data_IF_687594257697
#
_entry.id   IF_687594257697
#
_cell.length_a   1.000
_cell.length_b   1.000
_cell.length_c   1.000
_cell.angle_alpha   90.00
_cell.angle_beta   90.00
_cell.angle_gamma   90.00
#
_symmetry.space_group_name_H-M   'P 1'
#
loop_
_entity.id
_entity.type
_entity.pdbx_description
1 polymer ?
#
# COMPACT_ATOMS: atom_id res chain seq x y z
N UNK A 1 0.19 -0.83 15.40
CA UNK A 1 -0.63 -0.87 14.34
C UNK A 1 0.10 -2.30 13.50
N UNK A 2 -0.51 -3.21 12.82
CA UNK A 2 -0.42 -4.54 12.46
C UNK A 2 -0.51 -3.76 11.45
N UNK A 3 0.14 -4.92 10.41
CA UNK A 3 0.01 -4.83 8.87
C UNK A 3 0.40 -6.19 8.28
N UNK A 4 -1.06 -6.05 7.30
CA UNK A 4 -0.57 -7.61 6.26
C UNK A 4 -0.48 -7.40 4.94
N UNK A 5 0.43 -7.05 4.10
CA UNK A 5 0.92 -7.14 2.75
C UNK A 5 -0.05 -8.13 1.96
N UNK A 6 -0.50 -8.08 1.07
CA UNK A 6 -1.30 -8.52 -0.01
C UNK A 6 -0.06 -9.17 -1.24
N UNK A 7 -0.49 -10.09 -1.67
CA UNK A 7 0.26 -10.45 -3.00
C UNK A 7 -0.21 -11.88 -3.83
N UNK A 8 0.67 -12.34 -4.99
CA UNK A 8 -0.45 -13.27 -5.12
C UNK A 8 0.16 -15.07 -4.21
N UNK A 9 -0.78 -15.41 -4.06
CA UNK A 9 -0.36 -17.25 -3.55
C UNK A 9 -0.39 -16.67 -2.14
N UNK A 10 -0.46 -15.55 -1.48
CA UNK A 10 -0.95 -15.09 -0.02
C UNK A 10 -1.58 -16.24 -0.05
N UNK A 11 -1.65 -16.94 0.79
CA UNK A 11 -2.48 -18.37 1.81
C UNK A 11 -2.54 -17.91 3.33
N UNK A 12 -3.57 -18.55 4.47
CA UNK A 12 -4.09 -18.36 5.13
C UNK A 12 -3.03 -18.63 6.25
N UNK A 13 -1.52 -19.75 6.07
CA UNK A 13 -0.65 -19.78 7.16
C UNK A 13 0.22 -18.45 7.31
N UNK A 14 0.63 -17.49 5.74
CA UNK A 14 0.88 -16.87 5.91
C UNK A 14 -0.08 -15.35 6.59
N UNK A 15 -1.23 -15.75 6.62
CA UNK A 15 -2.20 -14.48 7.47
C UNK A 15 -2.22 -14.55 8.57
N UNK A 16 -2.75 -15.51 8.81
CA UNK A 16 -3.76 -16.46 10.06
C UNK A 16 -2.58 -16.69 11.43
N UNK A 17 -1.76 -17.94 10.61
CA UNK A 17 -0.89 -18.78 12.09
C UNK A 17 -0.28 -19.47 11.06
N UNK A 18 1.09 -19.70 11.49
CA UNK A 18 1.97 -20.93 11.61
C UNK A 18 2.03 -22.26 12.82
N UNK A 19 2.39 -23.31 12.51
CA UNK A 19 2.71 -23.99 13.71
C UNK A 19 3.98 -24.43 13.92
N UNK A 20 5.22 -23.74 14.62
CA UNK A 20 6.62 -23.63 14.49
C UNK A 20 6.87 -25.83 15.02
N UNK A 21 7.11 -25.95 13.94
CA UNK A 21 7.21 -27.78 14.03
C UNK A 21 8.59 -27.89 14.33
N UNK A 22 9.18 -26.99 14.21
CA UNK A 22 11.25 -27.21 14.86
C UNK A 22 11.02 -27.52 16.63
N UNK A 23 9.93 -26.28 16.79
CA UNK A 23 10.35 -26.36 18.80
C UNK A 23 9.10 -27.65 18.66
N UNK A 24 8.03 -27.78 18.30
CA UNK A 24 7.24 -29.17 18.38
C UNK A 24 8.22 -30.49 18.24
N UNK A 25 9.13 -30.43 17.29
CA UNK A 25 10.05 -31.71 17.45
C UNK A 25 11.14 -31.25 18.46
N UNK A 26 11.59 -30.31 18.74
CA UNK A 26 12.60 -30.14 19.97
C UNK A 26 12.14 -30.56 21.31
N UNK A 27 10.30 -30.33 21.46
CA UNK A 27 9.69 -31.09 22.75
C UNK A 27 9.41 -32.18 22.36
N UNK A 28 8.92 -32.79 21.57
CA UNK A 28 9.11 -34.41 21.58
C UNK A 28 10.46 -34.76 22.09
N UNK A 29 11.77 -34.42 21.17
CA UNK A 29 12.57 -34.91 22.11
C UNK A 29 13.10 -35.08 23.42
N UNK A 30 12.95 -33.95 23.68
CA UNK A 30 13.24 -33.75 24.82
C UNK A 30 12.40 -34.57 26.51
N UNK A 31 11.41 -34.84 25.79
CA UNK A 31 9.96 -35.47 26.28
C UNK A 31 10.38 -37.20 26.42
N UNK A 32 10.66 -37.42 25.03
CA UNK A 32 11.40 -38.80 24.92
C UNK A 32 12.83 -39.28 25.76
N UNK A 33 13.87 -38.18 26.13
CA UNK A 33 14.68 -38.41 26.74
C UNK A 33 14.62 -38.38 27.92
N UNK A 34 13.64 -37.65 28.51
CA UNK A 34 13.23 -37.70 30.25
C UNK A 34 12.13 -39.00 30.64
N UNK A 35 11.64 -39.76 29.55
CA UNK A 35 11.31 -41.09 30.01
C UNK A 35 9.43 -40.67 30.40
N UNK A 36 9.21 -39.90 30.44
CA UNK A 36 7.51 -39.72 30.55
C UNK A 36 6.93 -39.62 29.11
N UNK A 37 6.28 -40.39 29.05
CA UNK A 37 5.63 -40.46 27.56
C UNK A 37 4.14 -41.32 27.49
N UNK A 38 2.96 -40.38 28.34
CA UNK A 38 1.95 -40.36 27.99
C UNK A 38 1.73 -39.76 26.68
N UNK A 39 1.19 -40.59 25.58
CA UNK A 39 0.97 -40.38 24.77
C UNK A 39 0.01 -39.05 24.14
N UNK A 40 -1.03 -39.73 24.99
CA UNK A 40 -2.04 -38.90 24.79
C UNK A 40 -2.11 -37.43 25.64
N UNK A 41 -1.37 -37.11 26.43
CA UNK A 41 -1.04 -35.85 26.76
C UNK A 41 -0.14 -35.23 26.27
N UNK A 42 0.85 -35.70 25.67
CA UNK A 42 2.05 -35.20 25.04
C UNK A 42 1.00 -34.84 23.36
N UNK A 43 0.41 -35.49 22.66
CA UNK A 43 -0.20 -35.24 21.68
C UNK A 43 -0.99 -33.65 21.88
N UNK A 44 -1.80 -33.60 23.15
CA UNK A 44 -2.58 -31.99 23.44
C UNK A 44 -1.64 -30.99 23.76
N UNK A 45 -0.71 -31.51 23.89
CA UNK A 45 0.09 -30.52 24.94
C UNK A 45 1.34 -29.99 23.30
N UNK A 46 1.26 -30.93 22.09
CA UNK A 46 2.09 -30.39 21.25
C UNK A 46 1.26 -29.09 20.07
N UNK A 47 -0.11 -29.15 20.29
CA UNK A 47 -1.22 -28.40 19.61
C UNK A 47 -1.51 -27.52 20.53
N UNK A 48 -1.02 -27.07 21.47
CA UNK A 48 -1.19 -25.31 22.12
C UNK A 48 -0.67 -24.34 21.61
N UNK A 49 -1.28 -23.22 22.14
CA UNK A 49 -0.59 -21.80 21.80
C UNK A 49 0.81 -21.65 21.93
N UNK A 50 1.46 -21.97 22.77
CA UNK A 50 2.85 -22.31 22.92
C UNK A 50 3.83 -22.06 21.40
N UNK A 51 3.08 -22.91 20.77
CA UNK A 51 3.96 -23.42 19.43
C UNK A 51 3.10 -22.80 18.05
N UNK A 52 2.37 -21.90 18.58
CA UNK A 52 1.66 -21.14 17.43
C UNK A 52 2.04 -19.84 17.19
N UNK A 53 2.80 -19.95 15.79
CA UNK A 53 3.09 -18.17 15.36
C UNK A 53 2.00 -17.68 15.01
N UNK A 54 1.26 -16.46 15.68
CA UNK A 54 0.07 -16.18 15.21
C UNK A 54 0.54 -14.85 13.98
N UNK A 55 0.53 -14.48 13.10
CA UNK A 55 0.80 -14.21 11.72
C UNK A 55 -0.55 -13.01 11.94
N UNK A 56 -0.74 -11.80 11.02
CA UNK A 56 -0.78 -10.38 11.57
C UNK A 56 -2.58 -10.77 11.24
N UNK A 57 -3.42 -11.48 10.83
CA UNK A 57 -4.77 -11.55 11.17
C UNK A 57 -4.66 -12.15 12.99
N UNK A 58 -4.39 -13.41 13.13
CA UNK A 58 -5.00 -13.93 14.05
C UNK A 58 -4.45 -12.68 15.21
N UNK A 59 -3.18 -11.89 15.29
CA UNK A 59 -2.40 -10.78 16.24
C UNK A 59 -3.34 -9.50 16.45
N UNK A 60 -4.29 -9.28 15.21
CA UNK A 60 -5.66 -8.49 15.06
C UNK A 60 -6.57 -8.40 15.87
N UNK A 61 -6.78 -10.05 16.02
CA UNK A 61 -8.55 -9.98 16.69
C UNK A 61 -8.30 -10.57 17.81
N UNK A 62 -6.72 -11.16 18.28
CA UNK A 62 -6.09 -11.58 19.22
C UNK A 62 -6.75 -10.92 20.97
N UNK A 63 -7.16 -11.72 21.49
CA UNK A 63 -8.41 -11.63 22.80
C UNK A 63 -7.49 -11.16 23.90
N UNK A 64 -6.41 -11.20 23.91
CA UNK A 64 -5.59 -10.77 25.30
C UNK A 64 -4.92 -9.27 25.40
N UNK A 65 -5.74 -8.75 23.75
CA UNK A 65 -5.64 -7.08 23.40
C UNK A 65 -6.19 -6.27 24.52
N UNK A 66 -5.71 -5.38 25.55
CA UNK A 66 -6.48 -4.27 26.32
C UNK A 66 -7.02 -3.45 25.41
N UNK A 67 -6.76 -2.98 24.30
CA UNK A 67 -7.74 -2.10 23.45
C UNK A 67 -7.50 -2.59 21.49
N UNK A 68 -8.46 -1.73 20.94
CA UNK A 68 -8.20 -2.08 19.61
C UNK A 68 -7.28 -1.44 18.86
N UNK A 69 -6.72 -2.73 18.05
CA UNK A 69 -5.64 -2.57 16.93
C UNK A 69 -6.15 -1.65 15.82
N UNK A 70 -4.96 -0.83 15.16
CA UNK A 70 -5.14 -0.40 13.70
C UNK A 70 -4.66 -1.81 12.88
N UNK A 71 -5.41 -2.81 12.23
CA UNK A 71 -4.97 -3.18 10.88
C UNK A 71 -5.23 -2.93 9.54
N UNK A 72 -4.01 -2.79 8.50
CA UNK A 72 -3.13 -2.03 7.37
C UNK A 72 -3.61 -3.54 6.74
N UNK A 73 -4.25 -3.78 5.69
CA UNK A 73 -4.12 -4.58 4.82
C UNK A 73 -3.82 -4.28 3.49
N UNK A 74 -2.82 -4.15 3.01
CA UNK A 74 -2.07 -3.80 1.64
C UNK A 74 -2.32 -3.93 0.42
N UNK A 75 -2.71 -3.47 -0.55
CA UNK A 75 -2.62 -4.37 -1.98
C UNK A 75 -3.71 -5.23 -2.17
N UNK A 76 -4.66 -5.34 -1.60
CA UNK A 76 -5.94 -6.35 -1.26
C UNK A 76 -6.32 -7.19 -3.03
N UNK A 77 -6.25 -5.99 -3.87
CA UNK A 77 -6.25 -6.43 -5.06
C UNK A 77 -5.33 -7.43 -5.88
N UNK A 78 -4.22 -8.06 -5.60
CA UNK A 78 -3.22 -8.68 -5.49
C UNK A 78 -3.57 -10.16 -4.97
N UNK A 79 -4.15 -10.91 -3.86
CA UNK A 79 -4.36 -11.59 -3.20
C UNK A 79 -6.17 -12.03 -4.30
N UNK A 80 -5.83 -13.74 -3.87
CA UNK A 80 -6.46 -14.50 -4.80
C UNK A 80 -8.18 -14.43 -4.61
N UNK A 81 -9.21 -15.11 -4.88
CA UNK A 81 -10.39 -14.92 -4.65
C UNK A 81 -10.78 -15.62 -3.37
N UNK A 82 -10.25 -16.46 -3.25
CA UNK A 82 -10.69 -17.48 -2.11
C UNK A 82 -9.95 -16.49 -0.69
N UNK A 83 -8.89 -16.03 -0.85
CA UNK A 83 -8.56 -15.09 0.71
C UNK A 83 -9.28 -14.39 0.27
N UNK A 84 -9.72 -13.49 -0.08
CA UNK A 84 -10.96 -12.36 -0.05
C UNK A 84 -12.50 -13.24 0.39
N UNK A 85 -12.18 -14.05 -0.25
CA UNK A 85 -13.92 -14.48 0.88
C UNK A 85 -13.31 -14.83 2.11
N UNK A 86 -12.25 -15.77 2.86
CA UNK A 86 -12.04 -15.64 4.23
C UNK A 86 -11.38 -14.58 5.14
N UNK A 87 -11.52 -13.24 4.41
CA UNK A 87 -11.41 -11.85 4.67
C UNK A 87 -12.83 -11.58 4.92
N UNK A 88 -13.12 -11.31 4.39
CA UNK A 88 -14.68 -11.17 4.16
C UNK A 88 -15.37 -11.99 5.61
N UNK A 89 -15.49 -13.16 5.62
CA UNK A 89 -16.14 -14.21 6.63
C UNK A 89 -15.49 -13.59 7.70
N UNK A 90 -14.24 -13.44 8.01
CA UNK A 90 -13.37 -12.99 9.42
C UNK A 90 -13.62 -11.39 9.51
N UNK A 91 -13.88 -10.44 8.71
CA UNK A 91 -14.08 -9.00 9.05
C UNK A 91 -15.52 -9.19 9.17
N UNK A 92 -16.31 -10.18 8.99
CA UNK A 92 -17.92 -9.99 9.27
C UNK A 92 -18.16 -10.04 11.05
N UNK A 93 -17.27 -10.55 11.22
CA UNK A 93 -17.32 -11.39 12.75
C UNK A 93 -16.09 -10.94 13.66
N UNK A 94 -15.18 -10.52 13.14
CA UNK A 94 -13.87 -10.38 13.93
C UNK A 94 -13.46 -11.60 14.39
N UNK A 95 -13.32 -12.69 14.26
CA UNK A 95 -13.03 -14.05 14.19
C UNK A 95 -12.20 -14.91 13.40
N UNK A 96 -11.82 -16.02 13.87
CA UNK A 96 -11.47 -17.38 13.23
C UNK A 96 -11.10 -18.43 13.71
N UNK A 97 -11.23 -19.42 13.58
CA UNK A 97 -11.28 -20.71 13.77
C UNK A 97 -10.20 -21.79 13.79
N UNK A 98 -9.29 -21.78 14.35
CA UNK A 98 -8.36 -22.57 14.08
C UNK A 98 -8.59 -24.26 14.49
N UNK A 99 -9.04 -25.41 13.48
CA UNK A 99 -8.99 -26.46 14.23
C UNK A 99 -9.00 -27.16 15.50
N UNK A 100 -7.68 -27.07 15.77
CA UNK A 100 -6.84 -27.70 17.15
C UNK A 100 -6.96 -27.25 18.34
N UNK A 101 -7.45 -25.57 17.91
CA UNK A 101 -7.37 -24.76 18.89
C UNK A 101 -8.73 -23.86 19.34
N UNK A 102 -9.62 -24.36 18.29
CA UNK A 102 -11.18 -23.26 18.44
C UNK A 102 -11.12 -21.78 18.09
N UNK A 103 -12.18 -21.42 18.58
CA UNK A 103 -12.53 -20.20 17.36
C UNK A 103 -11.85 -18.87 18.58
N UNK A 104 -11.03 -18.05 17.95
CA UNK A 104 -10.52 -17.01 18.55
C UNK A 104 -11.41 -15.76 18.36
N UNK A 105 -11.85 -14.63 18.91
CA UNK A 105 -12.93 -13.75 18.52
C UNK A 105 -12.46 -12.66 18.92
N UNK A 106 -12.05 -11.30 18.37
CA UNK A 106 -11.78 -9.63 18.99
C UNK A 106 -12.75 -9.62 20.22
N UNK A 107 -12.21 -9.25 21.23
CA UNK A 107 -12.75 -8.78 22.18
C UNK A 107 -12.95 -7.05 22.11
N UNK A 108 -11.85 -6.74 21.74
CA UNK A 108 -11.70 -5.15 20.91
C UNK A 108 -11.37 -5.22 19.34
N UNK A 109 -13.05 -5.31 18.70
CA UNK A 109 -12.35 -4.78 17.35
C UNK A 109 -11.59 -4.05 16.24
N UNK A 110 -10.53 -4.79 15.72
CA UNK A 110 -9.44 -3.99 14.50
C UNK A 110 -10.24 -2.77 14.35
N UNK A 111 -9.77 -1.35 13.96
CA UNK A 111 -10.04 -0.46 12.76
C UNK A 111 -9.16 -1.29 11.40
N UNK A 112 -9.75 -0.97 10.30
CA UNK A 112 -9.44 -1.61 9.30
C UNK A 112 -9.24 -0.62 8.33
N UNK A 113 -7.92 -0.80 7.70
CA UNK A 113 -7.58 -0.02 6.65
C UNK A 113 -7.32 -1.08 5.36
N UNK A 114 -7.84 -0.79 4.44
CA UNK A 114 -7.91 -1.52 3.44
C UNK A 114 -7.24 -1.20 2.45
N UNK A 115 -6.42 -1.21 1.35
CA UNK A 115 -5.23 -0.54 0.46
C UNK A 115 -5.63 -0.87 -0.92
N UNK A 116 -5.78 -0.09 -2.19
CA UNK A 116 -6.29 -1.36 -3.38
C UNK A 116 -5.62 -0.21 -4.12
N UNK A 117 -4.56 -0.99 -5.84
CA UNK A 117 -3.94 0.07 -6.53
C UNK A 117 -4.88 0.03 -7.65
N UNK A 118 -5.59 -1.29 -7.43
CA UNK A 118 -7.11 -1.57 -8.64
C UNK A 118 -6.36 -1.99 -9.67
N UNK A 119 -5.16 -2.93 -9.44
CA UNK A 119 -5.02 -3.88 -10.39
C UNK A 119 -5.70 -4.89 -11.00
N UNK A 120 -6.35 -5.29 -10.10
CA UNK A 120 -7.59 -6.04 -10.15
C UNK A 120 -8.77 -5.78 -9.21
N UNK A 121 -10.24 -5.61 -9.73
CA UNK A 121 -11.65 -5.52 -9.02
C UNK A 121 -11.59 -6.01 -7.93
N UNK A 122 -11.68 -5.56 -6.74
CA UNK A 122 -11.77 -6.51 -5.40
C UNK A 122 -13.46 -6.95 -5.42
N UNK A 123 -13.64 -7.77 -4.86
CA UNK A 123 -15.21 -8.29 -4.43
C UNK A 123 -15.81 -7.33 -4.47
N UNK A 124 -17.28 -7.40 -5.04
CA UNK A 124 -18.39 -6.20 -4.43
C UNK A 124 -18.98 -6.51 -3.02
N UNK A 125 -18.75 -7.68 -2.52
CA UNK A 125 -19.03 -7.62 -1.01
C UNK A 125 -18.40 -7.48 -0.20
N UNK A 126 -17.14 -6.88 -0.68
CA UNK A 126 -15.81 -5.66 0.42
C UNK A 126 -16.36 -4.45 0.18
N UNK A 127 -16.31 -4.26 -0.78
CA UNK A 127 -16.85 -2.54 -1.41
C UNK A 127 -17.86 -1.96 -0.49
N UNK A 128 -18.81 -2.97 -0.19
CA UNK A 128 -20.29 -2.69 0.59
C UNK A 128 -20.34 -2.82 1.60
N UNK A 129 -19.32 -3.39 2.31
CA UNK A 129 -19.13 -3.34 3.97
C UNK A 129 -17.74 -2.45 4.03
N UNK A 130 -17.34 -1.30 3.29
CA UNK A 130 -16.44 -0.36 3.62
C UNK A 130 -17.01 0.80 3.38
N UNK A 131 -16.10 1.80 4.31
CA UNK A 131 -16.13 3.19 3.63
C UNK A 131 -15.33 3.25 2.40
N UNK A 132 -15.77 3.55 1.38
CA UNK A 132 -14.80 3.50 0.17
C UNK A 132 -14.29 5.21 -0.15
N UNK A 133 -13.14 5.06 -0.17
CA UNK A 133 -12.45 6.06 -0.44
C UNK A 133 -11.16 6.56 -1.81
N UNK A 134 -11.89 6.93 -2.58
CA UNK A 134 -10.64 7.49 -3.96
C UNK A 134 -9.67 8.38 -3.39
N UNK A 135 -8.51 8.00 -4.24
CA UNK A 135 -7.39 9.15 -3.72
C UNK A 135 -6.85 9.42 -4.92
N UNK A 136 -7.77 10.83 -5.15
CA UNK A 136 -6.91 11.22 -6.27
C UNK A 136 -5.84 11.47 -6.24
N UNK A 137 -5.14 11.75 -7.82
CA UNK A 137 -3.86 13.05 -7.38
C UNK A 137 -3.44 14.15 -6.91
N UNK A 138 -2.59 14.74 -6.27
CA UNK A 138 -2.40 15.62 -5.25
C UNK A 138 -2.70 16.86 -6.55
N UNK A 139 -3.47 17.92 -6.28
CA UNK A 139 -3.25 19.08 -6.94
C UNK A 139 -1.93 19.76 -6.81
N UNK A 140 -1.70 20.87 -7.88
CA UNK A 140 -0.61 21.43 -7.81
C UNK A 140 0.16 21.99 -6.28
N UNK A 141 -0.53 22.65 -5.46
CA UNK A 141 -0.34 23.10 -4.29
C UNK A 141 -0.05 22.36 -3.31
N UNK A 142 -0.76 20.96 -3.03
CA UNK A 142 -0.69 19.79 -2.80
C UNK A 142 0.50 19.24 -2.56
N UNK A 143 0.55 18.71 -4.22
CA UNK A 143 2.04 18.05 -4.43
C UNK A 143 3.44 19.39 -4.20
N UNK A 144 3.44 20.61 -4.57
CA UNK A 144 4.27 21.55 -4.43
C UNK A 144 4.59 21.37 -2.82
N UNK A 145 3.53 21.32 -1.82
CA UNK A 145 3.82 21.03 -0.42
C UNK A 145 4.80 19.43 -0.57
N UNK A 146 3.99 19.03 -0.77
CA UNK A 146 4.61 17.59 -0.58
C UNK A 146 6.18 17.26 -1.05
N UNK A 147 6.38 17.72 -1.90
CA UNK A 147 8.17 18.49 -2.50
C UNK A 147 8.58 19.10 -1.38
N UNK A 148 8.31 19.86 -0.72
CA UNK A 148 8.78 20.83 0.30
C UNK A 148 9.19 20.29 1.42
N UNK A 149 8.01 19.14 1.87
CA UNK A 149 8.01 18.60 3.20
C UNK A 149 9.15 17.59 2.92
N UNK A 150 8.99 17.19 1.79
CA UNK A 150 10.00 15.67 1.30
C UNK A 150 11.88 16.01 1.17
N UNK A 151 11.51 17.04 0.46
CA UNK A 151 12.82 17.66 -0.25
C UNK A 151 13.09 19.05 0.06
N UNK A 152 13.02 19.51 1.52
CA UNK A 152 13.44 21.11 1.48
C UNK A 152 14.62 21.54 1.34
N UNK A 153 15.86 20.75 0.52
CA UNK A 153 16.73 21.39 -0.13
C UNK A 153 16.47 21.69 -1.21
N UNK A 154 15.72 21.38 -2.30
CA UNK A 154 15.21 21.84 -3.57
C UNK A 154 15.06 22.97 -3.18
N UNK A 155 15.53 24.02 -4.76
CA UNK A 155 15.63 25.10 -4.86
C UNK A 155 13.82 25.31 -5.40
N UNK A 156 13.46 26.45 -4.73
CA UNK A 156 11.87 26.69 -4.82
C UNK A 156 11.70 26.71 -6.23
N UNK A 157 12.14 27.21 -7.02
CA UNK A 157 12.08 27.57 -8.61
C UNK A 157 12.01 25.85 -9.29
N UNK A 158 12.61 25.38 -9.03
CA UNK A 158 12.88 24.21 -9.27
C UNK A 158 11.52 22.62 -8.81
N UNK A 159 10.92 23.12 -7.64
CA UNK A 159 10.13 22.15 -7.08
C UNK A 159 8.53 22.92 -7.77
N UNK A 160 8.68 23.86 -7.94
CA UNK A 160 7.81 24.63 -9.00
C UNK A 160 7.47 23.92 -10.41
N UNK A 161 8.90 23.97 -11.37
CA UNK A 161 8.74 23.64 -12.32
C UNK A 161 8.58 22.33 -12.64
N UNK A 162 8.94 21.13 -11.48
CA UNK A 162 8.57 19.73 -11.57
C UNK A 162 7.30 19.84 -11.40
N UNK A 163 6.75 20.70 -10.33
CA UNK A 163 5.40 20.32 -10.09
C UNK A 163 4.63 20.44 -11.06
N UNK A 164 4.82 21.59 -11.73
CA UNK A 164 3.76 21.87 -12.73
C UNK A 164 4.21 21.21 -14.12
N UNK A 165 5.37 20.83 -14.74
CA UNK A 165 5.53 19.68 -15.54
C UNK A 165 4.90 18.33 -15.49
N UNK A 166 4.83 17.85 -14.11
CA UNK A 166 4.16 16.53 -14.18
C UNK A 166 2.82 16.89 -14.19
N UNK A 167 2.36 17.91 -13.52
CA UNK A 167 0.54 18.09 -13.61
C UNK A 167 -0.04 18.41 -14.97
N UNK A 168 1.37 18.66 -15.61
CA UNK A 168 0.89 19.32 -17.69
C UNK A 168 0.79 17.43 -17.91
N UNK A 169 1.93 16.47 -17.70
CA UNK A 169 2.03 15.17 -18.19
C UNK A 169 0.57 14.01 -17.74
N UNK A 170 0.47 14.52 -16.60
CA UNK A 170 -0.97 13.94 -16.09
C UNK A 170 -2.16 14.19 -17.09
N UNK A 171 -1.97 15.40 -17.71
CA UNK A 171 -3.26 15.90 -18.35
C UNK A 171 -2.74 14.68 -20.27
N UNK A 172 -1.38 14.56 -20.22
CA UNK A 172 -1.34 13.76 -21.63
C UNK A 172 -2.12 12.18 -21.80
N UNK A 173 -2.08 11.29 -22.64
CA UNK A 173 -2.88 9.98 -22.71
C UNK A 173 -1.39 9.30 -22.45
N UNK A 174 -0.83 8.81 -21.36
CA UNK A 174 0.09 8.02 -21.10
C UNK A 174 -0.46 6.80 -21.10
N UNK A 175 0.45 5.66 -20.88
CA UNK A 175 0.07 4.37 -20.98
C UNK A 175 0.05 4.13 -19.36
N UNK A 176 1.49 5.01 -18.54
CA UNK A 176 1.38 5.02 -17.07
C UNK A 176 1.08 6.19 -16.77
N UNK A 177 0.58 6.95 -15.67
CA UNK A 177 0.51 8.29 -15.28
C UNK A 177 1.72 8.26 -14.08
N UNK A 178 2.29 9.21 -14.11
CA UNK A 178 3.42 8.96 -13.25
C UNK A 178 3.00 9.55 -11.72
N UNK A 179 3.28 9.05 -10.33
CA UNK A 179 2.66 9.34 -9.12
C UNK A 179 3.00 10.26 -8.31
N UNK A 180 3.02 10.40 -7.57
CA UNK A 180 3.90 11.33 -6.45
C UNK A 180 5.19 11.04 -6.27
N UNK A 181 5.25 9.49 -6.48
CA UNK A 181 6.69 8.75 -5.79
C UNK A 181 7.70 9.32 -7.14
N UNK A 182 7.33 9.43 -8.51
CA UNK A 182 8.09 9.45 -9.58
C UNK A 182 8.16 10.89 -9.72
N UNK A 183 7.35 11.98 -8.80
CA UNK A 183 7.82 13.01 -8.84
C UNK A 183 9.01 13.43 -8.00
N UNK A 184 8.82 12.70 -7.23
CA UNK A 184 9.96 13.04 -5.30
C UNK A 184 11.46 12.39 -6.35
N UNK A 185 11.13 10.92 -6.98
CA UNK A 185 12.05 10.17 -7.41
C UNK A 185 12.81 11.78 -8.79
N UNK A 186 12.22 12.41 -9.39
CA UNK A 186 12.69 13.24 -9.98
C UNK A 186 13.25 14.53 -9.85
N UNK A 187 12.72 14.83 -8.46
CA UNK A 187 13.02 16.19 -8.25
C UNK A 187 14.76 15.73 -7.10
N UNK A 188 14.37 14.12 -7.03
CA UNK A 188 15.87 14.06 -5.93
C UNK A 188 16.93 14.03 -7.02
N UNK A 189 16.53 13.49 -8.28
CA UNK A 189 17.63 13.49 -9.04
C UNK A 189 17.91 14.67 -9.75
N UNK A 190 17.26 15.63 -9.83
CA UNK A 190 17.80 16.81 -10.37
C UNK A 190 18.43 17.57 -9.71
N UNK A 191 18.31 17.51 -8.30
CA UNK A 191 18.90 17.72 -6.80
C UNK A 191 20.07 17.39 -6.87
N UNK A 192 20.39 16.19 -7.36
CA UNK A 192 21.79 15.51 -7.38
C UNK A 192 22.60 16.03 -8.80
N UNK A 193 21.69 16.08 -9.60
CA UNK A 193 22.60 17.26 -11.13
C UNK A 193 22.94 18.10 -10.77
N UNK A 194 22.30 19.07 -9.52
CA UNK A 194 23.13 20.38 -8.85
C UNK A 194 22.05 21.36 -10.18
N UNK A 195 20.85 21.05 -10.51
CA UNK A 195 19.96 21.69 -11.09
C UNK A 195 19.00 22.73 -10.04
N UNK A 196 19.30 23.81 -10.66
CA UNK A 196 18.06 24.84 -9.78
C UNK A 196 16.59 25.17 -10.67
N UNK A 197 16.77 24.58 -11.59
CA UNK A 197 15.52 24.79 -12.11
C UNK A 197 15.41 23.93 -13.74
N UNK A 198 14.56 23.62 -14.26
CA UNK A 198 14.24 22.89 -15.67
C UNK A 198 14.73 23.45 -16.30
N UNK A 199 15.59 22.54 -17.58
CA UNK A 199 16.22 22.70 -18.67
C UNK A 199 15.39 21.75 -19.75
N UNK A 200 14.97 22.19 -20.90
CA UNK A 200 14.41 20.63 -22.06
C UNK A 200 15.66 19.90 -21.74
N UNK A 201 17.59 19.75 -22.20
CA UNK A 201 17.97 18.66 -22.01
C UNK A 201 18.27 17.71 -21.01
N UNK A 202 18.03 18.58 -20.29
CA UNK A 202 17.81 18.05 -18.41
C UNK A 202 16.70 17.16 -18.36
N UNK A 203 15.78 17.47 -19.04
CA UNK A 203 14.14 17.05 -18.85
C UNK A 203 14.44 15.43 -19.80
N UNK A 204 14.77 15.79 -20.92
CA UNK A 204 15.20 14.50 -22.62
C UNK A 204 15.98 13.33 -21.57
N UNK A 205 17.03 13.74 -20.99
CA UNK A 205 17.94 13.23 -20.77
C UNK A 205 17.47 11.96 -19.27
N UNK A 206 16.45 12.77 -18.69
CA UNK A 206 16.07 12.04 -17.19
C UNK A 206 14.59 11.96 -17.20
N UNK A 207 14.17 11.80 -18.13
CA UNK A 207 12.54 11.62 -18.78
C UNK A 207 12.31 10.18 -18.53
N UNK A 208 13.18 9.21 -18.16
CA UNK A 208 13.08 7.88 -17.65
C UNK A 208 12.81 7.64 -16.06
N UNK A 209 12.88 8.20 -15.54
CA UNK A 209 13.13 8.61 -14.31
C UNK A 209 11.56 8.61 -13.96
N UNK A 210 10.45 9.22 -14.05
CA UNK A 210 9.20 9.72 -14.69
C UNK A 210 8.43 8.83 -15.15
N UNK A 211 8.84 8.40 -16.50
CA UNK A 211 8.02 7.77 -17.25
C UNK A 211 9.04 6.25 -17.66
N UNK A 212 8.03 4.80 -16.97
CA UNK A 212 8.50 3.96 -17.49
C UNK A 212 8.72 2.96 -18.84
N UNK A 213 7.49 3.45 -19.61
CA UNK A 213 7.52 2.85 -21.32
C UNK A 213 8.42 3.83 -22.34
N UNK A 214 8.94 3.00 -23.13
CA UNK A 214 9.43 3.84 -24.43
C UNK A 214 8.68 4.49 -24.95
N UNK A 215 7.32 4.15 -25.61
CA UNK A 215 6.31 5.33 -26.08
C UNK A 215 5.76 6.10 -25.27
N UNK A 216 5.74 5.95 -23.97
CA UNK A 216 5.20 7.13 -23.45
C UNK A 216 6.72 8.42 -23.47
N UNK A 217 7.78 8.11 -23.79
CA UNK A 217 9.06 8.61 -23.62
C UNK A 217 9.06 9.46 -25.43
N UNK A 218 8.88 8.65 -26.07
CA UNK A 218 8.51 8.97 -27.60
C UNK A 218 7.94 9.38 -27.73
N UNK A 219 6.27 9.72 -27.23
CA UNK A 219 5.03 10.62 -27.55
C UNK A 219 6.12 12.40 -26.90
N UNK A 220 6.37 12.41 -25.48
CA UNK A 220 6.28 13.45 -24.87
C UNK A 220 7.81 14.46 -25.68
N UNK A 221 8.94 13.16 -25.89
CA UNK A 221 10.37 14.06 -26.39
C UNK A 221 9.91 15.41 -27.34
N UNK A 222 11.15 15.79 -27.32
CA UNK A 222 11.56 17.20 -28.14
C UNK A 222 10.33 18.09 -27.91
N UNK A 223 9.55 18.55 -29.26
CA UNK A 223 8.61 19.72 -29.13
C UNK A 223 7.51 19.68 -28.39
N UNK A 224 7.25 18.44 -28.13
CA UNK A 224 6.40 18.41 -26.38
C UNK A 224 6.47 18.90 -25.07
N UNK A 225 7.90 18.31 -24.94
CA UNK A 225 8.77 18.70 -23.72
C UNK A 225 8.63 20.59 -23.42
N UNK A 226 9.34 20.88 -24.65
CA UNK A 226 9.61 22.49 -24.65
C UNK A 226 8.01 23.06 -24.76
N UNK A 227 7.05 22.94 -25.17
CA UNK A 227 5.30 23.16 -25.29
C UNK A 227 5.22 23.35 -23.47
N UNK A 228 5.27 21.99 -23.15
CA UNK A 228 5.33 21.70 -21.51
C UNK A 228 5.67 22.67 -20.55
N UNK A 229 6.93 22.65 -20.95
CA UNK A 229 7.84 23.38 -20.08
C UNK A 229 7.24 24.75 -20.00
N UNK A 230 7.02 25.31 -21.36
CA UNK A 230 6.68 27.06 -21.13
C UNK A 230 5.50 26.91 -20.45
N UNK A 231 4.36 26.11 -20.93
CA UNK A 231 3.10 26.05 -20.26
C UNK A 231 2.98 25.77 -18.63
N UNK A 232 4.30 25.11 -18.27
CA UNK A 232 4.49 25.07 -17.07
C UNK A 232 4.89 26.20 -16.17
N UNK A 233 6.08 27.02 -16.96
CA UNK A 233 6.22 28.52 -16.20
C UNK A 233 5.38 29.55 -16.48
N UNK A 234 4.64 29.21 -17.05
CA UNK A 234 3.16 29.97 -17.03
C UNK A 234 1.89 29.49 -15.93
N UNK A 235 1.80 28.84 -15.56
CA UNK A 235 0.93 28.13 -14.57
C UNK A 235 1.38 28.73 -13.34
N UNK A 236 1.24 30.06 -13.14
CA UNK A 236 1.15 30.20 -11.80
C UNK A 236 0.13 29.89 -11.00
N UNK A 237 -0.42 29.48 -9.74
CA UNK A 237 -1.11 29.23 -9.16
C UNK A 237 -2.60 29.82 -9.32
N UNK A 238 -3.16 28.79 -10.31
CA UNK A 238 -4.33 28.84 -10.34
C UNK A 238 -5.44 28.65 -9.07
N UNK A 239 -6.01 29.72 -8.40
CA UNK A 239 -6.82 29.79 -7.69
C UNK A 239 -7.93 28.57 -8.08
N UNK A 240 -8.30 27.52 -7.48
CA UNK A 240 -9.58 26.11 -7.48
C UNK A 240 -10.61 27.20 -8.23
N UNK A 241 -11.58 26.37 -8.98
CA UNK A 241 -12.54 26.48 -9.90
C UNK A 241 -13.32 25.98 -8.78
N UNK A 242 -13.81 27.40 -8.29
CA UNK A 242 -15.09 26.66 -7.53
C UNK A 242 -15.82 26.77 -7.96
N UNK A 243 -16.74 24.57 -7.82
CA UNK A 243 -17.73 23.98 -8.49
C UNK A 243 -18.84 24.82 -8.21
N UNK A 244 -19.10 25.68 -9.05
CA UNK A 244 -20.59 26.32 -8.94
C UNK A 244 -21.99 24.80 -9.63
N UNK A 245 -22.64 24.33 -8.72
CA UNK A 245 -23.56 24.44 -8.15
C UNK A 245 -24.53 24.58 -9.45
N UNK A 246 -24.94 23.39 -10.24
CA UNK A 246 -25.91 23.50 -10.90
C UNK A 246 -27.04 22.54 -10.57
N UNK A 247 -27.92 22.88 -9.86
CA UNK A 247 -29.20 22.63 -9.94
C UNK A 247 -29.90 21.49 -10.50
N UNK A 248 -31.01 21.04 -10.53
CA UNK A 248 -31.97 20.44 -10.90
C UNK A 248 -32.73 19.47 -12.11
N UNK A 249 -33.48 18.66 -13.11
CA UNK A 249 -34.25 19.09 -11.75
C UNK A 249 -34.82 17.41 -11.14
#
# INVERSE_FOLDING_TARGET
MIHLQCYEGLDINHAVYEWNHARQILEIRLMEASGQVDRESATADLFSERFLIKRPLLQAIDESRKKAPVLLIDELDRADEEFEGFLLEMLGNFQITIPELGTYKAVHPPIVIITSNRTREVHDALKRRCLYYWIEYPDFQKELQIINDKIPEAPRQLAQQVTGFIQELRETELYKIPGVSETLDWTSALLALNQSELDPQVIDDTMGIVLKYQDDIEMVRGEPVRAMLERSKNRGPRRGRRGGGGGGP
#
